data_IF_751179063411
#
_entry.id   IF_751179063411
#
_cell.length_a   1.000
_cell.length_b   1.000
_cell.length_c   1.000
_cell.angle_alpha   90.00
_cell.angle_beta   90.00
_cell.angle_gamma   90.00
#
_symmetry.space_group_name_H-M   'P 1'
#
loop_
_entity.id
_entity.type
_entity.pdbx_description
1 polymer ?
#
# COMPACT_ATOMS: atom_id res chain seq x y z
N UNK A 1 10.78 10.44 38.64
CA UNK A 1 11.64 10.19 37.94
C UNK A 1 11.77 11.48 36.45
N UNK A 2 13.03 12.21 36.58
CA UNK A 2 13.19 13.12 35.90
C UNK A 2 12.24 12.82 34.05
N UNK A 3 11.64 14.03 33.83
CA UNK A 3 11.39 14.06 32.37
C UNK A 3 11.92 13.41 31.03
N UNK A 4 12.97 12.83 31.43
CA UNK A 4 14.08 12.82 30.35
C UNK A 4 13.53 12.41 28.82
N UNK A 5 12.30 11.93 29.17
CA UNK A 5 11.61 10.81 28.16
C UNK A 5 9.80 11.12 27.96
N UNK A 6 9.82 12.40 28.08
CA UNK A 6 8.27 12.60 27.82
C UNK A 6 7.46 11.67 26.79
N UNK A 7 8.20 11.65 25.70
CA UNK A 7 7.86 11.19 24.26
C UNK A 7 8.92 10.06 24.15
N UNK A 8 8.42 8.50 24.23
CA UNK A 8 9.67 7.90 24.23
C UNK A 8 9.07 6.59 23.41
N UNK A 9 10.35 5.39 23.11
CA UNK A 9 9.60 4.07 22.65
C UNK A 9 9.90 3.19 24.01
N UNK A 10 8.84 2.41 24.67
CA UNK A 10 9.43 1.84 25.32
C UNK A 10 10.11 0.16 24.56
N UNK A 11 11.19 -0.07 25.59
CA UNK A 11 12.09 -1.18 25.03
C UNK A 11 11.39 -2.49 26.08
N UNK A 12 12.08 -1.84 27.07
CA UNK A 12 11.92 -3.11 28.42
C UNK A 12 11.06 -2.78 29.95
N UNK A 13 11.23 -2.78 30.76
CA UNK A 13 10.95 -2.72 31.99
C UNK A 13 11.96 -1.29 32.50
N UNK A 14 12.67 -1.07 32.08
CA UNK A 14 14.02 -0.12 32.38
C UNK A 14 14.18 0.69 31.05
N UNK A 15 14.27 0.51 29.82
CA UNK A 15 14.87 1.12 28.90
C UNK A 15 13.73 1.60 28.12
N UNK A 16 14.46 2.61 27.47
CA UNK A 16 13.28 3.36 26.52
C UNK A 16 14.74 4.33 24.95
N UNK A 17 13.55 4.52 24.18
CA UNK A 17 14.56 5.21 23.30
C UNK A 17 13.79 6.31 23.01
N UNK A 18 13.91 7.45 23.22
CA UNK A 18 14.06 8.77 23.22
C UNK A 18 13.21 8.95 21.48
N UNK A 19 11.82 9.65 21.71
CA UNK A 19 11.42 10.12 20.22
C UNK A 19 11.76 11.46 19.47
N UNK A 20 12.82 12.41 20.57
CA UNK A 20 13.68 13.47 19.57
C UNK A 20 14.55 12.82 18.68
N UNK A 21 14.59 13.59 17.35
CA UNK A 21 15.56 13.11 16.50
C UNK A 21 16.91 14.37 16.59
N UNK A 22 16.69 15.13 17.40
CA UNK A 22 17.82 15.85 17.95
C UNK A 22 18.09 16.23 18.94
N UNK A 23 18.11 15.23 20.24
CA UNK A 23 18.18 15.85 21.58
C UNK A 23 19.60 16.33 22.02
N UNK A 24 19.31 16.89 23.47
CA UNK A 24 20.73 17.86 24.05
C UNK A 24 21.87 16.98 23.51
N UNK A 25 22.11 15.66 24.02
CA UNK A 25 22.96 14.73 24.11
C UNK A 25 22.62 14.08 22.58
N UNK A 26 23.67 13.73 21.69
CA UNK A 26 23.69 13.38 20.73
C UNK A 26 23.74 12.06 20.83
N UNK A 27 24.58 11.20 22.02
CA UNK A 27 24.20 9.95 21.89
C UNK A 27 22.71 8.98 22.24
N UNK A 28 22.27 9.99 22.60
CA UNK A 28 20.53 9.54 22.73
C UNK A 28 19.82 9.77 21.52
N UNK A 29 20.31 10.32 20.09
CA UNK A 29 20.13 10.47 18.96
C UNK A 29 20.31 8.87 17.86
N UNK A 30 19.20 8.27 18.71
CA UNK A 30 19.00 6.90 17.77
C UNK A 30 18.15 6.45 16.78
N UNK A 31 18.43 5.28 16.46
CA UNK A 31 17.18 4.83 15.23
C UNK A 31 16.12 4.38 16.07
N UNK A 32 14.90 4.92 15.61
CA UNK A 32 13.59 4.71 15.88
C UNK A 32 13.08 3.57 15.82
N UNK A 33 13.82 2.62 14.48
CA UNK A 33 13.06 1.56 13.36
C UNK A 33 13.70 0.19 14.97
N UNK A 34 12.16 -0.36 15.71
CA UNK A 34 12.77 -1.60 16.35
C UNK A 34 12.09 -3.21 16.11
N UNK A 35 12.93 -3.90 15.75
CA UNK A 35 12.48 -5.31 15.81
C UNK A 35 12.27 -5.89 17.17
N UNK A 36 11.39 -6.31 16.90
CA UNK A 36 10.91 -7.56 18.37
C UNK A 36 10.74 -8.85 17.84
N UNK A 37 11.61 -9.54 18.32
CA UNK A 37 11.61 -11.14 17.92
C UNK A 37 11.62 -11.77 18.90
N UNK A 38 10.60 -12.81 18.56
CA UNK A 38 9.84 -13.47 20.48
C UNK A 38 8.88 -14.91 19.19
N UNK A 39 8.51 -15.98 19.86
CA UNK A 39 7.94 -16.81 19.33
C UNK A 39 6.39 -16.69 20.36
N UNK A 40 5.47 -17.62 19.63
CA UNK A 40 4.35 -17.51 19.71
C UNK A 40 3.61 -17.39 21.03
N UNK A 41 3.23 -16.44 21.93
CA UNK A 41 2.62 -16.57 23.23
C UNK A 41 3.87 -15.73 23.88
N UNK A 42 4.91 -15.26 23.23
CA UNK A 42 5.69 -14.89 24.17
C UNK A 42 5.33 -12.80 24.78
N UNK A 43 4.24 -13.00 24.02
CA UNK A 43 3.52 -11.41 24.78
C UNK A 43 4.22 -10.67 24.04
N UNK A 44 4.56 -10.70 23.18
CA UNK A 44 5.33 -9.09 21.59
C UNK A 44 3.61 -7.90 21.49
N UNK A 45 2.66 -8.46 21.53
CA UNK A 45 1.75 -7.66 21.50
C UNK A 45 1.25 -6.66 22.52
N UNK A 46 1.41 -8.29 23.74
CA UNK A 46 0.54 -7.19 25.29
C UNK A 46 1.69 -6.39 25.89
N UNK A 47 3.03 -6.99 25.76
CA UNK A 47 3.77 -6.34 26.73
C UNK A 47 4.56 -5.24 26.37
N UNK A 48 4.78 -5.27 24.26
CA UNK A 48 5.64 -4.40 23.86
C UNK A 48 4.62 -3.49 22.99
N UNK A 49 3.86 -3.64 21.67
CA UNK A 49 2.91 -3.02 21.41
C UNK A 49 2.02 -2.21 21.72
N UNK A 50 0.79 -3.05 22.66
CA UNK A 50 0.09 -2.38 23.08
C UNK A 50 0.31 -0.69 24.14
N UNK A 51 1.13 -1.21 25.07
CA UNK A 51 2.11 -0.31 25.75
C UNK A 51 2.60 0.95 24.86
N UNK A 52 3.43 0.52 23.41
CA UNK A 52 3.86 1.64 22.77
C UNK A 52 2.71 2.33 22.35
N UNK A 53 1.76 1.83 21.82
CA UNK A 53 0.45 2.48 21.11
C UNK A 53 -0.28 3.51 22.00
N UNK A 54 -0.17 2.93 23.38
CA UNK A 54 -0.89 3.79 24.63
C UNK A 54 -0.21 5.46 25.03
N UNK A 55 1.13 5.23 24.49
CA UNK A 55 1.95 6.28 25.19
C UNK A 55 0.99 7.79 24.13
N UNK A 56 0.62 7.47 22.89
CA UNK A 56 -0.68 8.54 22.52
C UNK A 56 0.79 9.85 21.72
N UNK A 57 1.97 9.80 21.62
CA UNK A 57 2.72 10.56 20.92
C UNK A 57 2.52 10.91 19.79
N UNK A 58 1.94 9.82 18.97
CA UNK A 58 2.51 9.67 17.63
C UNK A 58 1.06 9.44 16.41
N UNK A 59 1.20 9.30 15.48
CA UNK A 59 0.21 9.11 14.40
C UNK A 59 0.53 7.77 14.17
N UNK A 60 -0.53 6.44 14.11
CA UNK A 60 0.30 5.11 14.63
C UNK A 60 -0.75 4.45 13.17
N UNK A 61 0.15 3.59 12.64
CA UNK A 61 -0.31 2.29 11.42
C UNK A 61 0.14 1.17 12.66
N UNK A 62 -0.97 0.40 12.59
CA UNK A 62 -1.09 -0.38 13.49
C UNK A 62 -1.62 -2.09 12.36
N UNK A 63 -0.87 -3.02 12.20
CA UNK A 63 -1.25 -4.31 11.80
C UNK A 63 -1.79 -4.92 13.08
N UNK A 64 -3.19 -5.55 13.06
CA UNK A 64 -3.92 -5.89 13.84
C UNK A 64 -4.58 -7.57 13.48
N UNK A 65 -3.77 -8.26 13.91
CA UNK A 65 -4.43 -10.09 13.47
C UNK A 65 -5.58 -9.86 14.86
N UNK A 66 -6.70 -9.99 13.83
CA UNK A 66 -8.14 -10.67 14.84
C UNK A 66 -8.81 -9.33 14.93
N UNK A 67 -8.42 -7.76 14.79
CA UNK A 67 -8.29 -6.66 15.04
C UNK A 67 -8.93 -6.96 17.21
N UNK A 68 -7.98 -7.61 17.54
CA UNK A 68 -8.40 -7.22 18.85
C UNK A 68 -7.40 -6.17 19.71
N UNK A 69 -6.20 -5.86 18.41
CA UNK A 69 -5.73 -4.12 19.02
C UNK A 69 -6.68 -3.05 19.29
N UNK A 70 -7.57 -2.67 18.00
CA UNK A 70 -8.83 -1.66 17.75
C UNK A 70 -9.55 -1.92 19.13
N UNK A 71 -10.00 -2.59 19.19
CA UNK A 71 -11.60 -3.55 20.52
C UNK A 71 -10.61 -3.10 21.79
N UNK A 72 -9.54 -3.16 22.28
CA UNK A 72 -8.74 -2.75 23.36
C UNK A 72 -8.35 -1.14 23.22
N UNK A 73 -7.48 -0.88 22.65
CA UNK A 73 -6.88 0.55 22.79
C UNK A 73 -7.93 1.33 22.11
N UNK A 74 -8.63 1.34 21.05
CA UNK A 74 -9.52 2.15 19.95
C UNK A 74 -10.14 3.63 21.22
N UNK A 75 -10.79 2.77 22.12
CA UNK A 75 -11.38 4.18 23.08
C UNK A 75 -10.48 5.07 23.71
N UNK A 76 -9.16 4.57 24.09
CA UNK A 76 -8.21 4.94 24.71
C UNK A 76 -7.88 6.19 23.79
N UNK A 77 -7.23 5.82 22.35
CA UNK A 77 -7.17 6.41 21.39
C UNK A 77 -8.27 7.74 21.22
N UNK A 78 -9.46 7.63 21.06
CA UNK A 78 -10.16 8.44 20.92
C UNK A 78 -10.45 9.42 21.85
N UNK A 79 -10.48 9.22 23.34
CA UNK A 79 -9.88 9.99 24.29
C UNK A 79 -8.74 10.52 24.12
N UNK A 80 -7.58 10.50 23.41
CA UNK A 80 -7.08 11.14 23.69
C UNK A 80 -6.36 12.44 22.04
N UNK A 81 -7.78 11.95 21.45
CA UNK A 81 -8.16 13.32 19.90
C UNK A 81 -7.65 12.45 19.30
N UNK A 82 -7.64 11.21 18.60
CA UNK A 82 -6.88 10.49 17.43
C UNK A 82 -8.05 10.39 16.65
N UNK A 83 -8.41 10.58 15.74
CA UNK A 83 -9.14 10.21 14.41
C UNK A 83 -8.65 8.54 14.12
N UNK A 84 -10.15 8.00 13.98
CA UNK A 84 -9.38 6.51 14.05
C UNK A 84 -9.72 5.87 11.84
N UNK A 85 -8.54 4.99 11.88
CA UNK A 85 -9.43 4.93 10.59
C UNK A 85 -9.22 2.90 10.54
N UNK A 86 -10.07 2.74 9.80
CA UNK A 86 -10.47 0.88 9.63
C UNK A 86 -10.33 0.27 8.38
N UNK A 87 -9.10 -0.12 8.16
CA UNK A 87 -9.32 -1.16 7.08
C UNK A 87 -9.26 -2.61 7.68
N UNK A 88 -10.13 -3.55 6.78
CA UNK A 88 -10.73 -5.06 7.93
C UNK A 88 -10.67 -5.84 6.73
N UNK A 89 -9.60 -6.74 6.84
CA UNK A 89 -9.81 -7.39 5.56
C UNK A 89 -10.12 -9.12 5.67
N UNK A 90 -10.76 -9.28 6.86
CA UNK A 90 -11.06 -10.17 7.35
C UNK A 90 -13.21 -10.11 7.36
N UNK A 91 -13.45 -9.19 7.71
CA UNK A 91 -14.97 -8.32 7.13
C UNK A 91 -14.85 -7.04 6.61
N UNK A 92 -14.92 -6.63 5.25
CA UNK A 92 -14.74 -6.22 4.42
C UNK A 92 -16.11 -5.08 4.77
N UNK A 93 -17.50 -5.60 5.13
CA UNK A 93 -18.35 -5.33 5.92
C UNK A 93 -18.30 -4.10 6.58
N UNK A 94 -17.18 -4.47 7.76
CA UNK A 94 -17.15 -3.54 8.63
C UNK A 94 -15.63 -2.64 8.66
N UNK A 95 -15.29 -2.76 7.23
CA UNK A 95 -13.90 -1.91 6.52
C UNK A 95 -14.44 -0.42 6.23
N UNK A 96 -13.31 0.23 6.17
CA UNK A 96 -13.63 1.79 5.47
C UNK A 96 -12.81 1.42 4.19
N UNK A 97 -13.51 1.92 3.14
CA UNK A 97 -12.75 2.22 1.50
C UNK A 97 -11.29 2.53 1.17
N UNK A 98 -10.78 1.71 0.87
CA UNK A 98 -9.24 1.86 0.27
C UNK A 98 -9.41 2.37 -1.43
N UNK A 99 -9.36 3.35 -2.15
CA UNK A 99 -8.96 3.11 -3.04
C UNK A 99 -7.58 3.26 -3.53
N UNK A 100 -6.19 2.78 -4.44
CA UNK A 100 -4.88 2.98 -4.39
C UNK A 100 -5.22 3.84 -5.44
N UNK A 101 -5.57 3.91 -6.30
CA UNK A 101 -5.84 5.27 -7.03
C UNK A 101 -5.83 6.48 -6.51
N UNK A 102 -6.80 6.50 -5.40
CA UNK A 102 -6.66 7.93 -4.83
C UNK A 102 -4.99 8.66 -4.61
N UNK A 103 -4.24 7.42 -4.57
CA UNK A 103 -2.86 7.77 -3.97
C UNK A 103 -1.67 8.10 -4.77
N UNK A 104 -2.40 7.54 -6.39
CA UNK A 104 -1.35 8.09 -7.30
C UNK A 104 -1.47 9.44 -8.02
N UNK A 105 -0.36 9.80 -8.34
CA UNK A 105 0.18 11.32 -8.96
C UNK A 105 0.81 11.55 -9.80
N UNK A 106 1.42 10.42 -10.23
CA UNK A 106 2.34 10.06 -11.41
C UNK A 106 2.64 9.14 -12.01
N UNK A 107 3.23 9.15 -13.12
CA UNK A 107 3.63 8.04 -13.68
C UNK A 107 4.69 7.30 -12.82
N UNK A 108 5.33 7.64 -12.31
CA UNK A 108 6.41 6.63 -10.81
C UNK A 108 5.64 6.21 -10.20
N UNK A 109 4.06 6.70 -9.68
CA UNK A 109 3.26 6.18 -8.47
C UNK A 109 2.73 4.91 -9.74
N UNK A 110 2.59 4.47 -10.41
CA UNK A 110 1.65 3.73 -11.25
C UNK A 110 2.52 2.79 -11.35
N UNK A 111 4.03 2.95 -11.59
CA UNK A 111 5.15 1.57 -11.63
C UNK A 111 4.86 1.44 -10.51
N UNK A 112 5.36 2.25 -9.38
CA UNK A 112 5.32 1.73 -7.95
C UNK A 112 3.98 0.81 -7.56
N UNK A 113 2.63 1.41 -7.57
CA UNK A 113 1.72 0.61 -7.99
C UNK A 113 1.26 -0.87 -8.63
N UNK A 114 1.59 -0.83 -9.70
CA UNK A 114 1.95 -2.17 -10.84
C UNK A 114 2.79 -3.12 -9.78
N UNK A 115 4.29 -2.79 -9.66
CA UNK A 115 5.43 -3.30 -9.04
C UNK A 115 4.61 -4.10 -7.68
N UNK A 116 3.96 -3.57 -6.87
CA UNK A 116 3.54 -4.03 -5.32
C UNK A 116 2.60 -4.86 -5.65
N UNK A 117 1.85 -4.52 -6.84
CA UNK A 117 0.60 -5.50 -7.22
C UNK A 117 1.24 -6.86 -7.77
N UNK A 118 2.34 -6.60 -8.11
CA UNK A 118 2.67 -7.95 -9.27
C UNK A 118 3.55 -8.98 -8.51
N UNK A 119 4.02 -8.03 -7.05
CA UNK A 119 5.01 -8.50 -6.27
C UNK A 119 4.29 -9.50 -5.46
N UNK A 120 2.86 -9.14 -5.24
CA UNK A 120 2.03 -9.55 -3.83
C UNK A 120 1.14 -10.12 -4.36
N UNK A 121 1.13 -11.02 -5.75
CA UNK A 121 0.22 -11.73 -6.33
C UNK A 121 0.64 -12.44 -7.57
N UNK A 122 1.92 -12.92 -7.29
CA UNK A 122 2.70 -14.33 -7.41
C UNK A 122 1.74 -15.62 -7.51
N UNK A 123 1.39 -15.96 -8.13
CA UNK A 123 0.80 -17.50 -8.26
C UNK A 123 2.29 -18.47 -7.34
N UNK A 124 1.86 -19.61 -6.69
CA UNK A 124 2.86 -20.64 -6.27
C UNK A 124 3.35 -21.20 -7.49
N UNK A 125 5.08 -21.60 -7.30
CA UNK A 125 5.64 -22.17 -8.65
C UNK A 125 5.94 -20.97 -9.97
N UNK A 126 5.87 -19.51 -9.53
CA UNK A 126 6.21 -18.71 -10.91
C UNK A 126 7.66 -18.26 -11.15
N UNK A 127 8.69 -19.21 -11.08
CA UNK A 127 9.99 -19.32 -11.59
C UNK A 127 10.17 -19.25 -13.53
N UNK A 128 9.02 -18.66 -13.77
CA UNK A 128 8.80 -18.46 -15.27
C UNK A 128 9.68 -17.44 -16.10
N UNK A 129 9.46 -17.64 -17.14
CA UNK A 129 10.42 -16.79 -18.18
C UNK A 129 10.24 -15.02 -17.61
N UNK A 130 11.04 -14.53 -17.75
CA UNK A 130 10.94 -12.74 -17.16
C UNK A 130 10.02 -12.09 -18.60
N UNK A 131 9.73 -12.89 -19.56
CA UNK A 131 9.23 -11.64 -20.30
C UNK A 131 7.37 -11.80 -19.94
N UNK A 132 6.99 -12.76 -19.77
CA UNK A 132 5.49 -13.16 -19.37
C UNK A 132 5.14 -11.86 -18.14
N UNK A 133 6.20 -11.67 -16.76
CA UNK A 133 5.92 -10.39 -16.06
C UNK A 133 6.47 -9.18 -16.54
N UNK A 134 7.44 -9.19 -17.33
CA UNK A 134 7.24 -7.78 -18.24
C UNK A 134 6.17 -7.42 -19.32
N UNK A 135 5.73 -8.67 -20.13
CA UNK A 135 4.86 -8.03 -20.58
C UNK A 135 3.03 -8.00 -19.80
N UNK A 136 3.04 -8.05 -18.85
CA UNK A 136 2.09 -8.61 -17.98
C UNK A 136 2.08 -6.71 -17.67
N UNK A 137 3.56 -5.97 -16.90
CA UNK A 137 3.63 -5.00 -16.49
C UNK A 137 3.10 -3.93 -17.56
N UNK A 138 3.58 -3.97 -18.46
CA UNK A 138 3.12 -3.41 -20.29
C UNK A 138 1.74 -2.97 -19.46
N UNK A 139 1.00 -4.17 -20.21
CA UNK A 139 -0.64 -3.86 -20.21
C UNK A 139 -0.98 -3.43 -18.89
N UNK A 140 -0.70 -4.19 -17.71
CA UNK A 140 -1.35 -3.11 -16.43
C UNK A 140 -0.82 -1.69 -16.24
N UNK A 141 -0.09 -1.51 -16.05
CA UNK A 141 0.58 -0.48 -16.67
C UNK A 141 0.21 0.53 -17.76
N UNK A 142 -0.28 0.26 -18.60
CA UNK A 142 -0.94 1.67 -19.69
C UNK A 142 -2.26 1.14 -19.15
N UNK A 143 -3.13 0.16 -18.89
CA UNK A 143 -4.24 0.67 -18.35
C UNK A 143 -4.61 1.21 -17.13
N UNK A 144 -3.73 1.37 -16.16
CA UNK A 144 -3.81 2.05 -15.01
C UNK A 144 -4.01 3.38 -15.73
N UNK A 145 -2.76 3.95 -16.26
CA UNK A 145 -2.25 4.85 -16.68
C UNK A 145 -3.98 5.76 -17.48
N UNK A 146 -4.66 4.86 -18.56
CA UNK A 146 -5.74 5.17 -18.76
C UNK A 146 -6.66 5.72 -18.19
N UNK A 147 -6.76 5.26 -17.24
CA UNK A 147 -7.55 5.32 -16.06
C UNK A 147 -7.24 6.60 -15.09
N UNK A 148 -6.05 6.57 -15.15
CA UNK A 148 -5.60 7.67 -14.17
C UNK A 148 -5.75 9.01 -14.86
N UNK A 149 -5.57 9.01 -16.10
CA UNK A 149 -5.13 10.88 -16.79
C UNK A 149 -6.52 10.77 -17.91
N UNK A 150 -7.22 9.82 -18.11
CA UNK A 150 -8.10 10.12 -19.66
C UNK A 150 -9.50 9.68 -18.19
N UNK A 151 -9.69 8.72 -17.42
CA UNK A 151 -11.20 8.40 -17.11
C UNK A 151 -11.69 9.32 -16.18
N UNK A 152 -13.32 9.92 -15.77
CA UNK A 152 -13.39 10.57 -14.86
C UNK A 152 -13.15 9.77 -12.97
N UNK A 153 -12.80 10.72 -12.07
CA UNK A 153 -12.34 10.46 -10.83
C UNK A 153 -13.55 8.62 -10.54
N UNK A 154 -14.62 8.43 -10.53
CA UNK A 154 -15.71 7.16 -10.50
C UNK A 154 -15.07 6.12 -10.71
N UNK A 155 -14.38 6.14 -11.87
CA UNK A 155 -13.99 5.31 -12.98
C UNK A 155 -12.69 5.05 -12.39
N UNK A 156 -11.67 5.82 -11.89
CA UNK A 156 -10.60 5.14 -11.51
C UNK A 156 -10.42 4.44 -10.40
N UNK A 157 -10.42 2.83 -10.50
CA UNK A 157 -10.19 2.00 -9.49
C UNK A 157 -10.26 0.90 -10.36
N UNK A 158 -10.01 -0.55 -9.19
CA UNK A 158 -9.52 -2.03 -9.93
C UNK A 158 -10.85 -2.56 -10.24
N UNK A 159 -12.28 -2.31 -9.89
CA UNK A 159 -13.07 -2.58 -10.74
C UNK A 159 -13.35 -2.16 -12.35
N UNK A 160 -13.22 -0.95 -12.42
CA UNK A 160 -12.91 -0.45 -13.65
C UNK A 160 -11.78 -1.02 -14.24
N UNK A 161 -10.67 -1.04 -13.96
CA UNK A 161 -9.57 -2.38 -14.58
C UNK A 161 -9.82 -3.16 -14.77
N UNK A 162 -10.60 -3.95 -13.92
CA UNK A 162 -11.07 -5.45 -14.58
C UNK A 162 -11.91 -5.30 -15.73
N UNK A 163 -12.98 -4.60 -15.80
CA UNK A 163 -13.93 -4.53 -16.75
C UNK A 163 -12.95 -4.51 -17.81
N UNK A 164 -12.33 -3.29 -17.93
CA UNK A 164 -11.19 -3.44 -19.04
C UNK A 164 -10.58 -4.54 -19.54
N UNK A 165 -10.11 -5.11 -18.33
CA UNK A 165 -9.16 -6.49 -19.10
C UNK A 165 -10.31 -7.13 -19.66
N UNK A 166 -12.01 -7.54 -19.11
CA UNK A 166 -12.43 -8.57 -19.69
C UNK A 166 -13.40 -7.96 -20.79
N UNK A 167 -13.07 -6.96 -21.28
CA UNK A 167 -13.61 -6.66 -22.92
C UNK A 167 -12.56 -6.62 -23.64
N UNK A 168 -11.44 -6.99 -23.35
CA UNK A 168 -10.27 -6.98 -23.98
C UNK A 168 -10.10 -9.05 -24.89
N UNK A 169 -10.39 -8.86 -26.07
CA UNK A 169 -10.59 -9.76 -26.43
C UNK A 169 -9.45 -10.18 -27.76
N UNK A 170 -8.99 -11.16 -27.81
CA UNK A 170 -8.00 -11.51 -28.60
C UNK A 170 -8.02 -12.60 -29.45
N UNK A 171 -8.39 -12.60 -31.18
CA UNK A 171 -8.94 -13.52 -32.08
C UNK A 171 -7.31 -14.53 -32.37
N UNK A 172 -7.42 -15.60 -32.44
CA UNK A 172 -5.85 -16.26 -33.00
C UNK A 172 -5.45 -16.28 -34.57
N UNK A 173 -7.17 -16.26 -35.00
CA UNK A 173 -7.54 -16.52 -36.53
C UNK A 173 -7.67 -14.95 -37.31
N UNK A 174 -7.57 -13.82 -36.64
CA UNK A 174 -7.57 -12.41 -36.58
C UNK A 174 -6.51 -11.29 -36.56
N UNK A 175 -5.43 -11.32 -36.63
CA UNK A 175 -4.35 -10.17 -36.19
C UNK A 175 -5.11 -8.88 -36.44
N UNK A 176 -5.82 -8.21 -37.50
CA UNK A 176 -6.28 -6.79 -37.47
C UNK A 176 -7.70 -6.77 -36.09
N UNK A 177 -8.32 -7.80 -35.93
CA UNK A 177 -9.20 -7.63 -34.57
C UNK A 177 -8.96 -6.71 -34.20
N UNK A 178 -9.88 -5.55 -33.34
CA UNK A 178 -9.84 -4.27 -32.89
C UNK A 178 -10.92 -4.82 -31.55
N UNK A 179 -10.45 -4.87 -30.24
CA UNK A 179 -11.58 -5.03 -29.34
C UNK A 179 -11.62 -3.36 -28.61
N UNK A 180 -12.61 -3.29 -28.07
CA UNK A 180 -13.01 -1.81 -27.51
C UNK A 180 -11.97 -1.18 -26.84
N UNK A 181 -10.94 -1.82 -26.25
CA UNK A 181 -9.59 -0.81 -25.57
C UNK A 181 -8.69 -0.68 -26.34
N UNK A 182 -8.72 -1.37 -27.50
CA UNK A 182 -7.22 -1.05 -28.90
C UNK A 182 -7.92 0.39 -28.87
N UNK A 183 -9.14 0.39 -30.15
CA UNK A 183 -10.18 1.76 -29.94
C UNK A 183 -10.14 3.03 -29.02
N UNK A 184 -10.58 2.47 -27.75
CA UNK A 184 -10.24 3.84 -26.39
C UNK A 184 -8.74 4.23 -27.21
N UNK A 185 -7.14 3.47 -27.06
CA UNK A 185 -5.92 3.40 -27.32
C UNK A 185 -5.97 4.51 -28.77
N UNK A 186 -6.38 3.80 -29.53
CA UNK A 186 -6.20 4.22 -30.82
C UNK A 186 -6.48 6.38 -31.06
N UNK A 187 -7.61 6.15 -30.04
CA UNK A 187 -8.27 7.98 -29.94
C UNK A 187 -7.78 8.33 -29.20
N UNK A 188 -6.63 8.07 -28.06
CA UNK A 188 -6.14 8.53 -27.01
C UNK A 188 -5.02 8.60 -27.84
N UNK A 189 -4.41 7.87 -28.87
CA UNK A 189 -3.25 8.16 -29.82
C UNK A 189 -3.04 8.87 -30.43
N UNK A 190 -4.66 9.52 -31.22
CA UNK A 190 -4.53 10.10 -32.45
C UNK A 190 -4.57 12.07 -31.57
N UNK A 191 -4.96 12.01 -30.17
CA UNK A 191 -5.14 12.94 -29.40
C UNK A 191 -3.65 13.56 -28.49
N UNK A 192 -3.66 12.40 -28.45
CA UNK A 192 -1.76 12.57 -27.75
C UNK A 192 -0.99 11.40 -27.52
N UNK A 193 -0.45 11.37 -28.91
CA UNK A 193 0.54 10.11 -29.41
C UNK A 193 1.67 10.02 -28.46
N UNK A 194 2.37 11.23 -27.98
CA UNK A 194 3.19 11.03 -26.09
C UNK A 194 2.36 10.40 -25.16
N UNK A 195 1.38 10.41 -25.10
CA UNK A 195 1.22 9.84 -23.64
C UNK A 195 1.30 8.44 -23.29
N UNK A 196 1.53 8.51 -21.82
CA UNK A 196 2.48 7.44 -21.06
C UNK A 196 1.79 6.11 -21.54
N UNK A 197 0.43 6.32 -21.12
CA UNK A 197 -0.36 5.15 -21.47
C UNK A 197 -0.67 5.01 -22.71
N UNK A 198 -0.13 5.81 -23.87
CA UNK A 198 -0.37 4.69 -25.18
C UNK A 198 0.99 4.35 -25.15
N UNK A 199 2.06 5.14 -24.91
CA UNK A 199 3.77 3.95 -25.42
C UNK A 199 3.36 2.81 -24.98
N UNK A 200 2.91 2.81 -23.81
CA UNK A 200 3.17 1.26 -22.56
C UNK A 200 1.71 0.38 -23.57
N UNK A 201 0.93 0.59 -24.16
CA UNK A 201 0.15 0.07 -24.95
C UNK A 201 0.53 -0.45 -25.91
N UNK A 202 1.28 0.26 -26.72
CA UNK A 202 1.68 0.67 -27.85
C UNK A 202 3.28 -1.46 -27.57
N UNK A 203 3.77 -0.92 -26.43
CA UNK A 203 4.67 -2.00 -26.28
C UNK A 203 4.40 -3.12 -25.95
N UNK A 204 3.01 -3.35 -25.55
CA UNK A 204 2.50 -4.59 -24.91
C UNK A 204 1.41 -4.95 -26.43
N UNK A 205 0.92 -4.56 -27.25
CA UNK A 205 0.58 -4.66 -28.71
C UNK A 205 1.94 -5.59 -29.98
N UNK A 206 2.95 -5.30 -29.14
CA UNK A 206 3.78 -6.10 -30.23
C UNK A 206 4.00 -7.37 -30.00
N UNK A 207 3.21 -8.21 -29.20
CA UNK A 207 2.96 -9.43 -28.09
C UNK A 207 1.26 -9.41 -29.41
N UNK A 208 1.40 -10.67 -29.84
CA UNK A 208 0.53 -11.21 -31.17
C UNK A 208 -0.34 -12.42 -30.44
N UNK A 209 -1.66 -13.23 -31.15
CA UNK A 209 -2.06 -14.32 -31.15
C UNK A 209 -2.04 -14.71 -29.29
N UNK A 210 -1.30 -15.98 -29.85
CA UNK A 210 -1.42 -16.71 -28.51
C UNK A 210 -0.92 -15.78 -27.51
N UNK A 211 0.54 -15.17 -27.19
CA UNK A 211 0.96 -14.73 -26.70
C UNK A 211 0.05 -13.73 -26.25
N UNK A 212 -0.43 -12.51 -26.61
CA UNK A 212 -1.13 -11.29 -26.01
C UNK A 212 -2.63 -12.47 -25.33
N UNK A 213 -3.02 -13.22 -25.79
CA UNK A 213 -3.72 -14.10 -25.18
C UNK A 213 -3.56 -14.63 -23.69
N UNK A 214 -2.37 -15.09 -23.72
CA UNK A 214 -1.71 -15.43 -22.55
C UNK A 214 -1.36 -14.50 -21.64
N UNK A 215 -1.04 -12.95 -21.68
CA UNK A 215 -0.81 -12.11 -21.25
C UNK A 215 -2.01 -11.38 -20.39
N UNK A 216 -3.55 -11.44 -21.47
CA UNK A 216 -4.68 -11.80 -20.57
C UNK A 216 -5.03 -12.06 -19.51
N UNK A 217 -4.96 -13.70 -19.98
CA UNK A 217 -5.06 -14.58 -18.41
C UNK A 217 -4.62 -14.57 -17.29
N UNK A 218 -3.72 -14.26 -17.60
CA UNK A 218 -1.93 -14.14 -16.28
C UNK A 218 -2.70 -12.86 -16.09
N UNK A 219 -2.86 -11.86 -16.44
CA UNK A 219 -3.31 -10.26 -15.59
C UNK A 219 -4.77 -10.44 -15.18
N UNK A 220 -5.44 -11.36 -15.66
CA UNK A 220 -7.15 -11.84 -14.98
C UNK A 220 -6.70 -12.65 -13.71
N UNK A 221 -5.91 -13.62 -14.00
CA UNK A 221 -5.19 -14.13 -12.53
C UNK A 221 -4.80 -13.18 -11.38
N UNK A 222 -4.05 -12.57 -12.08
CA UNK A 222 -3.36 -11.32 -11.07
C UNK A 222 -4.52 -10.44 -10.24
N UNK A 223 -5.72 -10.20 -11.21
CA UNK A 223 -6.87 -9.34 -10.62
C UNK A 223 -8.01 -10.11 -10.12
N UNK A 224 -8.10 -11.59 -9.98
CA UNK A 224 -8.58 -12.04 -9.31
C UNK A 224 -9.24 -11.72 -8.11
N UNK A 225 -8.61 -11.41 -7.27
CA UNK A 225 -8.89 -11.39 -6.03
C UNK A 225 -9.84 -9.72 -5.42
N UNK A 226 -9.91 -9.02 -6.97
CA UNK A 226 -10.66 -7.88 -7.11
C UNK A 226 -12.08 -7.83 -7.96
N UNK A 227 -12.70 -9.34 -8.22
CA UNK A 227 -13.66 -9.71 -9.14
C UNK A 227 -14.69 -10.14 -7.41
N UNK A 228 -13.86 -10.63 -6.14
CA UNK A 228 -14.76 -10.37 -4.94
C UNK A 228 -15.50 -8.96 -4.97
N UNK A 229 -16.98 -9.31 -5.01
CA UNK A 229 -18.04 -7.81 -4.68
C UNK A 229 -17.40 -7.57 -3.43
N UNK A 230 -16.95 -8.00 -2.11
CA UNK A 230 -16.74 -7.49 -1.30
C UNK A 230 -15.32 -6.72 -1.42
N UNK A 231 -14.49 -6.63 -1.94
CA UNK A 231 -13.21 -6.42 -2.50
C UNK A 231 -13.83 -5.02 -3.34
N UNK A 232 -14.58 -5.25 -4.26
CA UNK A 232 -14.73 -4.47 -5.26
C UNK A 232 -15.29 -3.32 -4.69
N UNK A 233 -15.90 -3.55 -4.00
CA UNK A 233 -16.93 -2.39 -2.96
C UNK A 233 -15.82 -1.91 -2.15
N UNK A 234 -15.16 -2.32 -1.47
CA UNK A 234 -14.16 -1.74 -0.17
C UNK A 234 -13.08 -1.05 -1.19
N UNK A 235 -12.71 -1.49 -2.47
CA UNK A 235 -11.58 -0.58 -3.09
C UNK A 235 -12.04 0.74 -4.42
N UNK A 236 -13.49 0.62 -4.46
CA UNK A 236 -14.07 1.94 -4.87
C UNK A 236 -13.76 2.91 -5.17
N UNK A 237 -13.32 3.93 -3.55
CA UNK A 237 -13.53 5.20 -3.22
C UNK A 237 -12.61 4.88 -1.90
N UNK A 238 -11.88 6.08 -1.41
CA UNK A 238 -11.26 6.00 -0.62
C UNK A 238 -11.22 6.92 0.78
N UNK A 239 -11.55 6.14 1.81
CA UNK A 239 -11.91 7.29 3.16
C UNK A 239 -10.30 7.12 4.14
N UNK A 240 -9.21 6.49 3.39
CA UNK A 240 -8.21 6.24 4.47
C UNK A 240 -7.46 7.48 4.89
N UNK A 241 -7.73 7.79 3.90
CA UNK A 241 -6.73 9.33 3.85
C UNK A 241 -5.00 9.19 4.53
N UNK A 242 -4.47 8.31 3.51
CA UNK A 242 -3.33 8.07 4.00
C UNK A 242 -2.05 8.81 3.63
N UNK A 243 -2.32 10.10 3.35
CA UNK A 243 -1.92 11.47 2.66
C UNK A 243 -1.37 12.66 3.84
N UNK A 244 -2.52 12.38 5.07
CA UNK A 244 -2.95 13.00 6.26
C UNK A 244 -2.29 12.30 7.10
N UNK A 245 -1.63 11.12 7.54
CA UNK A 245 -1.26 10.62 8.84
C UNK A 245 -0.05 11.56 9.13
N UNK A 246 1.10 12.28 8.82
CA UNK A 246 1.64 12.93 8.93
C UNK A 246 0.90 14.65 9.25
N UNK A 247 0.14 14.98 9.01
CA UNK A 247 -0.69 16.09 9.82
C UNK A 247 -1.31 16.13 10.88
N UNK A 248 -2.31 15.05 11.40
CA UNK A 248 -2.73 15.62 12.22
C UNK A 248 -2.96 13.84 12.97
N UNK A 249 -3.29 13.67 14.22
CA UNK A 249 -3.37 12.43 15.32
C UNK A 249 -3.86 11.23 14.65
N UNK A 250 -3.93 10.61 13.98
CA UNK A 250 -4.90 9.28 13.17
C UNK A 250 -4.05 8.33 13.67
N UNK A 251 -4.95 7.31 13.84
CA UNK A 251 -4.57 5.49 14.05
C UNK A 251 -4.89 4.68 12.99
N UNK A 252 -4.54 4.28 11.98
CA UNK A 252 -4.85 3.40 11.19
C UNK A 252 -4.58 2.03 11.70
N UNK A 253 -6.08 0.58 11.75
CA UNK A 253 -5.90 -0.22 12.28
C UNK A 253 -5.94 -0.76 10.81
N UNK A 254 -4.98 -2.13 10.45
CA UNK A 254 -5.10 -2.94 9.17
C UNK A 254 -5.36 -4.20 9.55
N UNK A 255 -6.82 -4.13 9.67
CA UNK A 255 -7.46 -5.95 10.64
C UNK A 255 -7.02 -6.77 9.13
N UNK A 256 -6.07 -7.97 9.78
CA UNK A 256 -5.64 -9.05 8.53
C UNK A 256 -5.74 -10.38 9.46
N UNK A 257 -6.39 -11.39 8.58
CA UNK A 257 -6.29 -12.39 9.31
C UNK A 257 -4.55 -12.86 9.46
N UNK A 258 -4.71 -14.27 10.38
CA UNK A 258 -3.44 -14.59 10.92
C UNK A 258 -3.37 -15.89 10.01
N UNK A 259 -4.41 -16.86 9.84
CA UNK A 259 -4.44 -17.82 8.97
C UNK A 259 -4.42 -17.83 7.67
N UNK A 260 -5.10 -16.48 6.93
CA UNK A 260 -5.51 -16.44 5.51
C UNK A 260 -4.90 -15.65 5.06
N UNK A 261 -3.58 -15.40 3.50
CA UNK A 261 -2.80 -14.37 3.42
C UNK A 261 -3.71 -13.79 1.75
N UNK A 262 -4.87 -14.61 1.69
CA UNK A 262 -5.36 -13.98 0.19
C UNK A 262 -5.68 -12.56 0.12
N UNK A 263 -5.62 -11.68 0.72
CA UNK A 263 -6.20 -10.30 1.16
C UNK A 263 -4.72 -9.44 1.53
N UNK A 264 -3.88 -10.12 1.77
CA UNK A 264 -2.40 -9.62 2.51
C UNK A 264 -1.65 -8.60 1.54
N UNK A 265 -2.30 -8.79 0.17
CA UNK A 265 -1.79 -7.93 -1.20
C UNK A 265 -1.98 -6.38 -0.38
N UNK A 266 -3.12 -6.06 -0.21
CA UNK A 266 -4.24 -4.95 -0.02
C UNK A 266 -2.75 -4.13 1.25
N UNK A 267 -2.86 -4.61 2.34
CA UNK A 267 -1.94 -4.23 3.42
C UNK A 267 0.15 -3.99 3.04
N UNK A 268 0.27 -4.90 2.12
CA UNK A 268 1.25 -4.46 1.88
C UNK A 268 1.70 -2.93 0.31
N UNK A 269 -0.12 -2.79 -0.15
CA UNK A 269 -0.15 -1.31 -0.86
C UNK A 269 -0.05 -0.33 -0.08
N UNK A 270 -0.82 -0.34 1.09
CA UNK A 270 -1.12 0.54 2.17
C UNK A 270 0.21 0.72 2.59
N UNK A 271 1.09 -0.02 2.85
CA UNK A 271 2.49 0.13 3.54
C UNK A 271 3.12 0.59 2.32
N UNK A 272 3.19 0.14 1.16
CA UNK A 272 4.16 1.04 -0.19
C UNK A 272 3.62 2.66 -0.85
N UNK A 273 2.55 2.45 -0.68
CA UNK A 273 1.89 4.15 -0.55
C UNK A 273 2.24 5.01 0.44
N UNK A 274 1.85 4.47 2.01
CA UNK A 274 1.80 5.18 3.10
C UNK A 274 3.43 5.87 2.96
N UNK A 275 4.45 4.78 2.59
CA UNK A 275 5.92 5.69 3.11
C UNK A 275 5.72 6.33 1.62
N UNK A 276 6.10 6.21 0.38
CA UNK A 276 5.72 7.20 -0.22
C UNK A 276 5.26 8.46 -0.42
N UNK A 277 4.10 8.38 -0.09
CA UNK A 277 2.95 9.64 0.37
C UNK A 277 4.10 10.39 1.56
N UNK A 278 4.32 9.73 2.42
CA UNK A 278 4.81 10.73 3.70
C UNK A 278 6.21 10.77 3.79
N UNK A 279 7.08 10.37 2.74
CA UNK A 279 8.10 10.60 2.41
C UNK A 279 7.82 11.89 1.45
N UNK A 280 7.58 11.65 0.71
CA UNK A 280 7.40 12.71 -0.84
C UNK A 280 7.06 14.22 -0.12
N UNK A 281 5.42 14.37 0.97
CA UNK A 281 5.17 15.36 2.08
C UNK A 281 6.09 15.94 2.61
N UNK A 282 6.85 15.11 3.36
CA UNK A 282 7.79 14.92 4.55
C UNK A 282 8.96 16.32 3.46
N UNK A 283 9.57 15.53 2.60
CA UNK A 283 10.53 16.19 1.70
C UNK A 283 9.84 17.56 0.83
N UNK A 284 8.67 17.66 -0.12
CA UNK A 284 8.25 18.78 -0.41
C UNK A 284 7.41 19.98 -0.21
N UNK A 285 6.71 19.15 1.07
CA UNK A 285 5.79 19.98 1.59
C UNK A 285 6.30 20.88 2.85
N UNK A 286 7.09 20.02 4.04
CA UNK A 286 7.11 20.34 5.22
C UNK A 286 8.70 20.31 5.64
N UNK A 287 9.67 20.56 4.14
CA UNK A 287 10.89 20.73 4.40
C UNK A 287 11.90 19.80 5.08
N UNK A 288 11.31 18.12 5.06
CA UNK A 288 12.34 17.24 5.38
C UNK A 288 11.79 16.42 6.53
N UNK A 289 10.48 17.10 7.53
CA UNK A 289 9.56 16.30 8.00
C UNK A 289 8.77 16.61 8.41
N UNK A 290 7.86 15.42 9.34
CA UNK A 290 6.18 15.53 9.03
C UNK A 290 6.09 16.29 10.33
N UNK A 291 5.11 17.64 10.88
CA UNK A 291 4.75 17.89 11.64
C UNK A 291 4.26 16.74 12.62
N UNK A 292 3.66 15.83 12.35
CA UNK A 292 3.37 14.64 13.31
C UNK A 292 4.27 13.26 12.86
N UNK A 293 4.81 13.37 14.05
CA UNK A 293 5.89 11.71 13.66
C UNK A 293 4.73 10.24 13.46
N UNK A 294 4.96 9.47 12.53
CA UNK A 294 4.12 8.29 12.36
C UNK A 294 4.32 7.23 12.66
N UNK A 295 4.03 6.73 13.00
CA UNK A 295 4.70 5.30 13.73
C UNK A 295 4.23 4.18 13.30
N UNK A 296 4.76 2.96 12.70
CA UNK A 296 4.27 1.58 11.96
C UNK A 296 4.36 1.06 13.18
N UNK A 297 3.64 -0.19 13.53
CA UNK A 297 3.56 -1.37 14.68
C UNK A 297 3.32 -2.61 13.75
N UNK A 298 4.47 -2.94 13.65
CA UNK A 298 3.65 -4.09 12.45
C UNK A 298 3.42 -5.38 12.94
N UNK A 299 2.74 -5.98 13.92
CA UNK A 299 2.29 -6.88 14.30
C UNK A 299 2.67 -8.20 12.87
N UNK A 300 2.85 -9.22 13.64
CA UNK A 300 3.08 -10.16 12.23
C UNK A 300 3.56 -10.13 11.13
N UNK A 301 4.55 -9.51 11.18
CA UNK A 301 5.23 -8.79 9.71
C UNK A 301 5.56 -9.89 8.58
N UNK A 302 5.43 -10.75 8.97
CA UNK A 302 5.77 -12.32 7.95
C UNK A 302 4.24 -11.91 6.98
N UNK A 303 3.33 -11.64 7.46
CA UNK A 303 1.90 -12.48 7.23
C UNK A 303 1.84 -11.25 6.19
N UNK A 304 2.63 -9.81 6.32
CA UNK A 304 1.87 -8.62 5.65
C UNK A 304 1.89 -8.53 3.93
N UNK A 305 2.36 -9.49 3.57
CA UNK A 305 2.88 -9.78 2.13
C UNK A 305 4.67 -8.93 1.92
N UNK A 306 4.79 -8.60 0.53
CA UNK A 306 6.35 -7.76 0.61
C UNK A 306 6.09 -6.37 0.30
N UNK A 307 7.07 -5.78 1.23
CA UNK A 307 6.94 -4.13 0.76
C UNK A 307 8.02 -4.33 -0.33
N UNK A 308 8.38 -3.84 -1.42
CA UNK A 308 9.09 -3.79 -2.21
C UNK A 308 10.31 -2.80 -1.48
N UNK A 309 11.20 -2.98 -1.49
CA UNK A 309 12.72 -2.06 -0.75
C UNK A 309 12.51 -1.91 0.76
N UNK A 310 11.48 -2.45 1.39
CA UNK A 310 11.22 -2.01 2.31
C UNK A 310 13.03 -1.97 3.89
N UNK A 311 13.85 -2.49 3.30
CA UNK A 311 15.20 -2.35 3.34
C UNK A 311 15.92 -1.13 3.64
N UNK A 312 15.70 -0.26 2.35
CA UNK A 312 15.90 0.52 2.04
C UNK A 312 14.93 2.23 2.97
N UNK A 313 14.31 1.76 2.99
CA UNK A 313 13.18 2.82 3.68
C UNK A 313 13.39 3.15 5.16
N UNK A 314 13.85 1.39 5.25
CA UNK A 314 13.63 1.99 7.42
C UNK A 314 15.06 2.04 7.35
N UNK A 315 15.73 2.79 6.46
CA UNK A 315 17.51 3.40 6.45
C UNK A 315 16.88 4.81 6.71
N UNK A 316 16.14 5.33 5.56
CA UNK A 316 15.73 6.77 5.06
C UNK A 316 14.89 7.18 6.08
N UNK A 317 13.82 6.39 6.82
CA UNK A 317 12.75 7.52 7.02
C UNK A 317 12.54 8.26 8.23
N UNK A 318 13.62 7.87 9.06
CA UNK A 318 14.00 7.95 10.46
C UNK A 318 13.71 10.20 10.64
N UNK A 319 14.51 10.20 9.30
CA UNK A 319 14.53 11.69 9.41
C UNK A 319 13.39 13.05 9.16
N UNK A 320 12.15 11.98 8.50
CA UNK A 320 11.14 12.49 7.92
C UNK A 320 10.01 12.11 9.24
N UNK A 321 10.42 11.61 10.05
CA UNK A 321 9.49 11.87 10.94
C UNK A 321 8.83 10.49 10.98
N UNK A 322 9.25 9.31 10.45
CA UNK A 322 8.73 8.48 9.96
C UNK A 322 9.24 7.17 11.31
N UNK A 323 8.92 6.38 11.77
CA UNK A 323 9.49 4.88 12.08
C UNK A 323 8.59 3.69 12.19
N UNK A 324 9.44 2.23 12.45
CA UNK A 324 8.54 1.26 12.19
C UNK A 324 9.09 0.37 13.19
#
# INVERSE_FOLDING_TARGET
MAPKFADNIILTKTERLMMSNRPPDPKNARNKNVLVVGGSGSGKTRFWLKPNLLQCHSSYVVTDPKGSIVVECGNALLKNGYKLKILNTINFKKSMHYNPFAYVHSEKDILKLVTTLMTNTKGEGSGGDPFWEKSERLLLTALIAYLHYEAPVEEQNFATLLEMLNTMQVLEDDEEYQNPVDLLFEDLGKKKPKSFAVRQYKLYKLAAGKTAKSILISCGARLAPFDIQEVRDATMYDELELDKLGDRKTALFLIMSDTDSTFNFLISMIYTQLFNLLCDKADDVYGGKLPVHVRCLIDECANIGQIPNLEKLVATIRSREISA
#
